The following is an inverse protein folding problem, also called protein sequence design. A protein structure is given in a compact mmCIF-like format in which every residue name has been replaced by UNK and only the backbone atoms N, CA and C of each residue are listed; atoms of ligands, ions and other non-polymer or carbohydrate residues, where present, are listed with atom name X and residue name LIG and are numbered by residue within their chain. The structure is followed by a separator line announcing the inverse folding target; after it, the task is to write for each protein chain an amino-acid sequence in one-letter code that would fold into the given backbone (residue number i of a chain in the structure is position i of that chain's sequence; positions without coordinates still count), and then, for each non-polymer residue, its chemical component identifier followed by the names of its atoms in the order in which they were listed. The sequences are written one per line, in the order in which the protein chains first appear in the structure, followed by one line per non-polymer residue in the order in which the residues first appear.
data_IF_514235908527
#
_entry.id   IF_514235908527
#
_cell.length_a   1.000
_cell.length_b   1.000
_cell.length_c   1.000
_cell.angle_alpha   90.00
_cell.angle_beta   90.00
_cell.angle_gamma   90.00
#
_symmetry.space_group_name_H-M   'P 1'
#
loop_
_entity.id
_entity.type
_entity.pdbx_description
1 polymer ?
#
# COMPACT_ATOMS: atom_id res chain seq x y z
N UNK A 1 -4.25 10.43 0.99
CA UNK A 1 -3.96 9.45 0.09
C UNK A 1 -3.37 9.94 -1.18
N UNK A 2 -2.45 9.04 -1.66
CA UNK A 2 -1.34 9.60 -2.32
C UNK A 2 -1.16 8.15 -3.11
N UNK A 3 -0.75 8.12 -4.66
CA UNK A 3 -0.54 7.23 -5.82
C UNK A 3 -0.68 7.90 -6.76
N UNK A 4 0.68 6.70 -7.30
CA UNK A 4 1.15 7.14 -8.25
C UNK A 4 0.26 5.91 -9.40
N UNK A 5 0.03 6.23 -10.58
CA UNK A 5 -0.16 4.87 -11.30
C UNK A 5 1.05 5.36 -12.11
N UNK A 6 1.33 3.48 -12.86
CA UNK A 6 2.25 3.50 -13.83
C UNK A 6 1.73 2.48 -15.23
N UNK A 7 2.04 2.45 -16.00
CA UNK A 7 1.76 1.62 -16.85
C UNK A 7 3.20 1.90 -18.53
N UNK A 8 3.48 0.19 -18.39
CA UNK A 8 4.82 0.01 -19.63
C UNK A 8 5.30 -1.64 -19.43
N UNK A 9 6.02 -1.17 -20.26
CA UNK A 9 6.42 -2.80 -20.34
C UNK A 9 7.43 -2.75 -19.31
N UNK A 10 7.69 -4.00 -18.43
CA UNK A 10 8.62 -3.98 -17.10
C UNK A 10 10.29 -3.50 -17.70
N UNK A 11 10.17 -4.08 -19.24
CA UNK A 11 12.02 -4.70 -19.49
C UNK A 11 11.80 -2.70 -19.82
N UNK A 12 10.85 -1.88 -19.71
CA UNK A 12 11.40 -0.35 -20.56
C UNK A 12 11.31 0.13 -18.95
N UNK A 13 11.00 -0.45 -18.11
CA UNK A 13 10.82 0.84 -16.67
C UNK A 13 12.27 0.59 -16.25
N UNK A 14 12.79 2.31 -15.74
CA UNK A 14 13.78 1.67 -14.37
C UNK A 14 13.83 1.28 -13.35
N UNK A 15 14.55 0.80 -12.93
CA UNK A 15 14.53 0.02 -11.17
C UNK A 15 14.74 1.31 -10.32
N UNK A 16 14.85 2.66 -10.64
CA UNK A 16 14.63 3.89 -10.21
C UNK A 16 13.10 4.21 -10.25
N UNK A 17 13.42 4.10 -11.55
CA UNK A 17 11.41 4.49 -11.37
C UNK A 17 10.11 3.30 -10.68
N UNK A 18 11.03 2.47 -10.39
CA UNK A 18 10.08 1.42 -10.04
C UNK A 18 10.00 1.81 -8.14
N UNK A 19 11.43 2.42 -7.72
CA UNK A 19 11.63 2.40 -6.71
C UNK A 19 10.99 3.98 -6.38
N UNK A 20 10.44 4.81 -6.61
CA UNK A 20 9.53 5.85 -6.96
C UNK A 20 8.11 6.01 -6.72
N UNK A 21 8.10 4.54 -7.95
CA UNK A 21 6.43 4.38 -7.44
C UNK A 21 6.16 3.81 -5.81
N UNK A 22 6.86 3.08 -5.78
CA UNK A 22 6.71 2.05 -4.19
C UNK A 22 7.04 3.15 -3.29
N UNK A 23 8.02 4.31 -3.54
CA UNK A 23 8.39 5.19 -2.24
C UNK A 23 6.60 6.23 -1.84
N UNK A 24 6.13 6.18 -3.04
CA UNK A 24 4.67 7.00 -3.22
C UNK A 24 3.77 6.21 -2.69
N UNK A 25 3.55 5.19 -3.05
CA UNK A 25 2.01 3.66 -3.15
C UNK A 25 2.24 3.22 -1.97
N UNK A 26 3.56 2.79 -1.12
CA UNK A 26 3.70 2.19 -0.07
C UNK A 26 4.25 2.62 1.20
N UNK A 27 5.39 3.26 0.96
CA UNK A 27 6.04 3.68 2.21
C UNK A 27 5.59 5.06 2.69
N UNK A 28 5.05 6.12 1.66
CA UNK A 28 4.01 6.95 1.88
C UNK A 28 3.18 6.39 3.05
N UNK A 29 2.06 5.31 2.34
CA UNK A 29 0.69 4.89 3.36
C UNK A 29 1.78 4.15 5.29
N UNK A 30 2.93 3.82 5.04
CA UNK A 30 3.76 3.58 6.08
C UNK A 30 4.23 4.58 6.85
N UNK A 31 4.01 5.28 6.73
CA UNK A 31 5.22 6.81 6.88
C UNK A 31 4.13 7.08 7.85
N UNK A 32 2.64 7.52 7.32
CA UNK A 32 1.46 7.71 8.08
C UNK A 32 1.09 7.15 9.25
N UNK A 33 0.96 6.03 8.32
CA UNK A 33 0.29 4.77 9.53
C UNK A 33 1.29 4.93 10.80
N UNK A 34 3.03 4.89 10.61
CA UNK A 34 4.00 4.79 11.95
C UNK A 34 3.12 5.96 12.39
N UNK A 35 3.14 6.96 11.72
CA UNK A 35 2.64 8.09 12.62
C UNK A 35 1.80 8.58 13.66
N UNK A 36 0.50 8.19 13.01
CA UNK A 36 -0.20 7.86 14.35
C UNK A 36 -0.67 6.90 15.04
N UNK A 37 -0.34 5.97 15.01
CA UNK A 37 -0.09 4.66 15.38
C UNK A 37 0.08 4.40 17.32
N UNK A 38 1.09 5.23 17.25
CA UNK A 38 1.28 5.45 18.53
C UNK A 38 0.18 5.90 19.63
N UNK A 39 -0.09 7.05 19.02
CA UNK A 39 -1.15 7.39 19.69
C UNK A 39 -2.78 6.81 19.47
N UNK A 40 -2.84 5.78 18.52
CA UNK A 40 -4.10 5.30 18.51
C UNK A 40 -3.86 4.00 19.47
N UNK A 41 -2.48 3.51 19.54
CA UNK A 41 -2.68 2.62 20.44
C UNK A 41 -2.70 3.21 22.09
N UNK A 42 -2.08 4.11 22.38
CA UNK A 42 -2.42 4.59 23.67
C UNK A 42 -3.78 4.97 23.86
N UNK A 43 -4.61 5.61 22.85
CA UNK A 43 -6.04 5.55 23.41
C UNK A 43 -6.92 4.56 22.97
N UNK A 44 -6.61 3.26 22.64
CA UNK A 44 -7.64 2.04 22.32
C UNK A 44 -8.09 2.11 21.34
N UNK A 45 -8.49 2.94 20.29
CA UNK A 45 -9.05 3.85 19.21
C UNK A 45 -8.42 4.34 18.37
N UNK A 46 -8.89 4.11 17.09
CA UNK A 46 -8.78 5.03 16.32
C UNK A 46 -8.82 3.60 14.31
N UNK A 47 -9.48 4.58 13.63
CA UNK A 47 -9.35 3.31 12.40
C UNK A 47 -8.55 4.40 11.26
N UNK A 48 -7.89 3.44 10.30
CA UNK A 48 -6.91 3.58 9.10
C UNK A 48 -7.49 3.16 8.03
N UNK A 49 -8.09 3.93 7.40
CA UNK A 49 -8.73 3.69 6.67
C UNK A 49 -7.72 3.71 4.94
N UNK A 50 -6.84 2.43 4.09
CA UNK A 50 -6.15 2.86 3.03
C UNK A 50 -7.05 2.31 2.00
N UNK A 51 -6.92 3.71 0.97
CA UNK A 51 -7.40 3.02 -0.37
C UNK A 51 -6.66 2.61 -1.22
N UNK A 52 -6.75 1.16 -1.00
CA UNK A 52 -6.12 0.12 -2.47
C UNK A 52 -6.84 0.17 -3.59
N UNK A 53 -6.67 -0.73 -4.47
CA UNK A 53 -6.95 -1.13 -6.04
C UNK A 53 -7.41 -2.00 -5.95
N UNK A 54 -8.51 -2.03 -7.15
CA UNK A 54 -8.92 -3.72 -7.87
C UNK A 54 -7.84 -4.22 -8.16
N UNK A 55 -6.89 -4.00 -8.65
CA UNK A 55 -5.87 -4.01 -9.09
C UNK A 55 -4.53 -4.77 -7.85
N UNK A 56 -4.99 -4.35 -6.63
CA UNK A 56 -4.31 -5.56 -5.28
C UNK A 56 -5.14 -6.96 -5.64
N UNK A 57 -5.90 -7.87 -4.91
CA UNK A 57 -6.05 -9.16 -4.66
C UNK A 57 -6.67 -9.58 -5.77
N UNK A 58 -7.14 -9.07 -7.11
CA UNK A 58 -7.46 -9.65 -8.29
C UNK A 58 -7.76 -8.24 -9.22
N UNK A 59 -6.13 -8.02 -9.61
CA UNK A 59 -6.23 -7.76 -11.42
C UNK A 59 -7.59 -8.01 -12.17
N UNK A 60 -8.31 -7.13 -13.03
CA UNK A 60 -8.94 -7.97 -14.20
C UNK A 60 -7.89 -8.62 -15.12
N UNK A 61 -7.92 -10.15 -14.87
CA UNK A 61 -7.51 -10.54 -16.18
C UNK A 61 -6.84 -9.79 -17.06
N UNK A 62 -5.66 -9.64 -17.51
CA UNK A 62 -5.56 -8.88 -18.65
C UNK A 62 -5.10 -7.54 -18.76
N UNK A 63 -4.96 -6.96 -17.46
CA UNK A 63 -4.34 -5.15 -17.23
C UNK A 63 -2.38 -5.41 -17.74
N UNK A 64 -2.65 -5.37 -19.14
CA UNK A 64 -0.95 -5.71 -19.25
C UNK A 64 -0.11 -4.12 -18.93
N UNK A 65 1.17 -4.52 -18.56
CA UNK A 65 1.85 -3.20 -18.55
C UNK A 65 1.61 -2.40 -17.14
N UNK A 66 1.02 -3.57 -15.90
CA UNK A 66 0.79 -2.38 -15.09
C UNK A 66 1.34 -2.76 -13.69
N UNK A 67 2.56 -3.71 -14.09
CA UNK A 67 3.13 -4.65 -12.95
C UNK A 67 3.99 -4.30 -11.93
N UNK A 68 4.24 -3.00 -11.60
CA UNK A 68 5.22 -2.70 -10.59
C UNK A 68 3.91 -2.13 -9.70
N UNK A 69 2.95 -0.98 -10.54
CA UNK A 69 1.44 -0.51 -10.00
C UNK A 69 1.14 -1.24 -9.33
N UNK A 70 0.62 -2.72 -9.77
CA UNK A 70 0.14 -3.98 -9.51
C UNK A 70 0.43 -4.53 -7.79
N UNK A 71 1.68 -4.76 -7.95
CA UNK A 71 2.75 -5.17 -6.83
C UNK A 71 2.97 -3.72 -5.71
N UNK A 72 3.02 -2.99 -6.03
CA UNK A 72 2.98 -1.47 -5.05
C UNK A 72 1.27 -1.89 -4.52
N UNK A 73 0.09 -1.85 -4.78
CA UNK A 73 -1.21 -1.87 -4.48
C UNK A 73 -0.91 -3.43 -3.37
N UNK A 74 -0.95 -4.32 -3.81
CA UNK A 74 -0.73 -6.28 -3.17
C UNK A 74 0.50 -5.43 -2.12
N UNK A 75 1.49 -5.04 -2.33
CA UNK A 75 2.24 -4.75 -1.00
C UNK A 75 1.62 -4.12 -0.20
N UNK A 76 0.60 -2.77 0.16
CA UNK A 76 -0.17 -2.25 0.80
C UNK A 76 -1.13 -3.20 1.73
N UNK A 77 -2.08 -3.78 0.56
CA UNK A 77 -3.00 -4.89 1.36
C UNK A 77 -2.28 -5.92 2.04
N UNK A 78 -0.90 -6.78 1.81
CA UNK A 78 -0.48 -7.89 2.89
C UNK A 78 0.16 -6.84 3.70
N UNK A 79 0.37 -5.52 3.65
CA UNK A 79 1.07 -4.64 4.83
C UNK A 79 -0.24 -5.13 5.74
N UNK A 80 -1.04 -4.27 5.58
CA UNK A 80 -2.56 -3.83 6.49
C UNK A 80 -3.47 -5.05 6.88
N UNK A 81 -2.82 -6.28 6.18
CA UNK A 81 -3.87 -7.30 6.74
C UNK A 81 -2.65 -7.90 7.44
N UNK A 82 -1.27 -8.35 7.49
CA UNK A 82 -0.58 -8.32 8.67
C UNK A 82 -0.21 -7.69 9.81
N UNK A 83 -0.67 -6.12 9.75
CA UNK A 83 -0.86 -5.05 10.83
C UNK A 83 -2.64 -5.33 11.65
N UNK A 84 -3.50 -5.52 10.98
CA UNK A 84 -4.77 -5.30 11.37
C UNK A 84 -4.46 -6.65 12.59
N UNK A 85 -4.02 -7.71 12.23
CA UNK A 85 -4.13 -8.85 13.60
C UNK A 85 -3.04 -8.45 14.84
N UNK A 86 -2.14 -7.61 14.81
CA UNK A 86 -1.60 -7.24 15.90
C UNK A 86 -2.41 -5.86 16.41
N UNK A 87 -2.87 -5.16 15.84
CA UNK A 87 -3.63 -4.02 16.71
C UNK A 87 -5.15 -4.27 17.09
N UNK A 88 -5.96 -5.75 16.67
CA UNK A 88 -7.07 -6.00 17.11
C UNK A 88 -6.86 -6.09 18.89
N UNK A 89 -5.72 -6.43 19.12
CA UNK A 89 -5.39 -6.01 20.71
C UNK A 89 -5.78 -4.71 21.39
N UNK A 90 -5.61 -3.64 20.61
CA UNK A 90 -5.99 -2.19 20.55
C UNK A 90 -7.03 -1.54 20.17
N UNK A 91 -8.26 -2.26 19.63
CA UNK A 91 -9.06 -1.80 19.58
C UNK A 91 -8.98 -0.67 18.45
N UNK A 92 -8.01 -0.39 17.37
CA UNK A 92 -7.52 0.17 16.18
C UNK A 92 -7.62 -0.65 14.60
#
# INVERSE_FOLDING_TARGET
NAGVGHVGPVESISVEEMKGIFETNFFGAVRMIKAVLPDMKQRQSGHIVVISSVMGPSPPAGIVFNDVYAASKFAVEGFCESLAVQLLQFNV
#
